data_IF_509141628399
#
_entry.id   IF_509141628399
#
_cell.length_a   1.000
_cell.length_b   1.000
_cell.length_c   1.000
_cell.angle_alpha   90.00
_cell.angle_beta   90.00
_cell.angle_gamma   90.00
#
_symmetry.space_group_name_H-M   'P 1'
#
loop_
_entity.id
_entity.type
_entity.pdbx_description
1 polymer ?
#
# COMPACT_ATOMS: atom_id res chain seq x y z
N UNK A 1 -2.88 -21.88 23.28
CA UNK A 1 -4.03 -21.60 21.93
C UNK A 1 -3.62 -20.05 21.80
N UNK A 2 -2.94 -19.65 21.13
CA UNK A 2 -2.85 -18.22 20.53
C UNK A 2 -4.32 -17.74 19.72
N UNK A 3 -4.68 -16.81 20.80
CA UNK A 3 -6.38 -16.32 19.38
C UNK A 3 -5.73 -15.78 18.20
N UNK A 4 -7.19 -16.68 17.62
CA UNK A 4 -7.34 -16.79 16.09
C UNK A 4 -7.59 -14.82 15.84
N UNK A 5 -7.06 -14.14 15.26
CA UNK A 5 -7.51 -13.34 14.88
C UNK A 5 -9.47 -13.49 14.47
N UNK A 6 -10.01 -12.53 15.33
CA UNK A 6 -11.45 -12.63 14.46
C UNK A 6 -12.08 -10.89 13.84
N UNK A 7 -11.35 -11.67 12.44
CA UNK A 7 -12.13 -10.65 11.68
C UNK A 7 -13.49 -9.65 12.21
N UNK A 8 -13.80 -8.38 11.92
CA UNK A 8 -12.85 -7.65 11.68
C UNK A 8 -11.67 -6.89 12.49
N UNK A 9 -10.53 -7.34 11.93
CA UNK A 9 -9.32 -5.88 12.13
C UNK A 9 -9.81 -4.63 11.88
N UNK A 10 -9.43 -3.69 12.77
CA UNK A 10 -9.31 -2.46 12.30
C UNK A 10 -7.98 -1.97 12.16
N UNK A 11 -7.85 -1.26 11.08
CA UNK A 11 -6.57 -0.43 10.41
C UNK A 11 -6.77 0.89 9.97
N UNK A 12 -6.26 2.04 10.51
CA UNK A 12 -6.52 3.32 10.34
C UNK A 12 -5.10 3.51 8.99
N UNK A 13 -5.57 4.21 8.57
CA UNK A 13 -4.56 4.35 6.90
C UNK A 13 -4.40 6.22 6.92
N UNK A 14 -3.30 6.51 7.01
CA UNK A 14 -3.27 7.81 7.11
C UNK A 14 -1.95 8.11 5.40
N UNK A 15 -2.44 8.99 4.75
CA UNK A 15 -1.31 9.43 3.46
C UNK A 15 -2.15 9.99 2.48
N UNK A 16 -1.71 10.63 1.07
CA UNK A 16 -2.11 11.12 0.28
C UNK A 16 -3.32 10.10 -0.32
N UNK A 17 -4.67 10.98 -0.72
CA UNK A 17 -5.31 11.15 -1.63
C UNK A 17 -5.35 11.45 -2.73
N UNK A 18 -5.56 10.45 -3.93
CA UNK A 18 -5.17 10.56 -5.21
C UNK A 18 -6.48 9.88 -5.87
N UNK A 19 -6.78 10.79 -7.67
CA UNK A 19 -7.40 10.27 -8.34
C UNK A 19 -6.63 9.85 -9.55
N UNK A 20 -6.45 8.65 -9.94
CA UNK A 20 -5.70 8.22 -10.97
C UNK A 20 -5.90 8.00 -12.16
N UNK A 21 -5.38 9.29 -13.50
CA UNK A 21 -5.99 8.79 -14.96
C UNK A 21 -4.87 8.01 -15.36
N UNK A 22 -5.46 7.11 -16.25
CA UNK A 22 -4.41 6.30 -17.24
C UNK A 22 -4.60 6.37 -18.33
N UNK A 23 -3.59 7.06 -19.47
CA UNK A 23 -3.80 6.91 -20.41
C UNK A 23 -3.12 5.97 -21.24
N UNK A 24 -3.11 4.85 -22.30
CA UNK A 24 -2.35 4.52 -23.10
C UNK A 24 -1.85 5.36 -24.39
N UNK A 25 -0.56 5.51 -24.71
CA UNK A 25 -0.02 6.30 -25.91
C UNK A 25 0.85 5.38 -26.32
N UNK A 26 1.05 5.54 -27.84
CA UNK A 26 1.54 5.14 -28.93
C UNK A 26 2.92 5.19 -28.76
N UNK A 27 3.44 6.64 -28.53
CA UNK A 27 4.18 7.19 -28.45
C UNK A 27 4.49 8.67 -27.98
N UNK A 28 5.74 8.91 -26.69
CA UNK A 28 5.65 10.56 -25.87
C UNK A 28 5.44 11.79 -27.47
N UNK A 29 4.76 12.29 -27.13
CA UNK A 29 5.03 13.66 -27.78
C UNK A 29 6.20 14.08 -27.81
N UNK A 30 7.25 15.23 -28.37
CA UNK A 30 8.12 15.93 -27.86
C UNK A 30 7.66 17.38 -27.55
N UNK A 31 8.35 18.42 -26.90
CA UNK A 31 7.77 19.57 -26.05
C UNK A 31 7.06 20.43 -27.05
N UNK A 32 6.26 20.80 -26.57
CA UNK A 32 5.07 21.29 -28.00
C UNK A 32 4.79 20.53 -28.78
N UNK A 33 4.33 19.13 -29.19
CA UNK A 33 3.67 18.20 -29.84
C UNK A 33 2.28 17.82 -29.05
N UNK A 34 1.75 17.19 -29.60
CA UNK A 34 0.22 16.18 -28.91
C UNK A 34 0.28 14.57 -29.48
N UNK A 35 0.00 14.19 -28.52
CA UNK A 35 -0.32 12.69 -28.66
C UNK A 35 -1.83 12.14 -28.00
N UNK A 36 -2.64 11.35 -29.62
CA UNK A 36 -3.33 10.74 -28.80
C UNK A 36 -3.87 9.64 -28.07
N UNK A 37 -4.36 9.52 -27.12
CA UNK A 37 -4.76 8.30 -26.21
C UNK A 37 -6.29 7.36 -27.12
N UNK A 38 -6.35 6.46 -27.01
CA UNK A 38 -7.41 5.64 -27.87
C UNK A 38 -8.66 5.58 -26.70
N UNK A 39 -7.74 5.39 -25.19
CA UNK A 39 -8.86 5.49 -24.07
C UNK A 39 -8.55 5.88 -23.00
N UNK A 40 -9.47 6.09 -21.85
CA UNK A 40 -8.24 6.71 -20.72
C UNK A 40 -9.35 5.69 -19.51
N UNK A 41 -8.84 5.91 -18.49
CA UNK A 41 -9.23 5.08 -16.79
C UNK A 41 -9.31 6.03 -16.18
N UNK A 42 -10.19 5.91 -15.10
CA UNK A 42 -9.78 7.30 -14.27
C UNK A 42 -10.61 6.44 -12.84
N UNK A 43 -9.26 6.01 -11.82
CA UNK A 43 -9.88 5.26 -10.35
C UNK A 43 -9.74 5.99 -9.40
N UNK A 44 -9.90 5.92 -8.15
CA UNK A 44 -9.28 6.41 -7.05
C UNK A 44 -8.06 5.36 -6.86
N UNK A 45 -7.31 6.64 -6.24
CA UNK A 45 -5.78 5.97 -6.05
C UNK A 45 -5.09 6.17 -4.87
N UNK A 46 -3.69 6.20 -4.96
CA UNK A 46 -2.63 6.77 -4.00
C UNK A 46 -2.89 5.71 -3.08
N UNK A 47 -1.22 4.69 -2.68
CA UNK A 47 -0.71 4.32 -2.20
C UNK A 47 -1.80 3.42 -0.70
N UNK A 48 -1.99 4.57 0.31
CA UNK A 48 -2.72 4.31 1.09
C UNK A 48 -4.57 3.64 0.76
N UNK A 49 -4.97 4.55 -0.56
CA UNK A 49 -6.53 4.30 -0.74
C UNK A 49 -6.37 3.02 -1.10
N UNK A 50 -5.13 2.68 -1.85
CA UNK A 50 -5.42 1.57 -2.70
C UNK A 50 -4.68 0.35 -1.66
N UNK A 51 -4.29 0.36 -0.41
CA UNK A 51 -4.16 -0.10 0.16
C UNK A 51 -5.54 -0.75 1.41
N UNK A 52 -6.06 0.79 1.46
CA UNK A 52 -7.35 1.18 2.21
C UNK A 52 -8.60 0.19 1.67
N UNK A 53 -8.63 0.24 0.50
CA UNK A 53 -9.64 -0.58 -0.75
C UNK A 53 -9.40 -2.38 -0.15
N UNK A 54 -7.84 -2.50 -0.69
CA UNK A 54 -7.54 -3.86 -0.56
C UNK A 54 -7.83 -4.80 0.75
N UNK A 55 -7.55 -3.76 1.46
CA UNK A 55 -8.20 -4.33 3.17
C UNK A 55 -9.20 -4.59 3.60
N UNK A 56 -10.00 -3.23 2.92
CA UNK A 56 -11.92 -3.81 3.61
C UNK A 56 -12.17 -4.72 2.42
N UNK A 57 -11.84 -5.25 1.35
CA UNK A 57 -12.01 -6.10 -0.05
C UNK A 57 -12.05 -7.07 0.83
N UNK A 58 -11.05 -7.52 1.31
CA UNK A 58 -10.76 -8.76 2.57
C UNK A 58 -11.08 -9.07 3.93
N UNK A 59 -11.98 -7.78 4.06
CA UNK A 59 -12.63 -7.76 5.77
C UNK A 59 -12.18 -7.02 7.04
N UNK A 60 -11.25 -6.41 6.32
CA UNK A 60 -10.80 -5.31 7.49
C UNK A 60 -11.73 -3.97 7.58
N UNK A 61 -11.63 -3.57 8.85
CA UNK A 61 -12.24 -2.48 8.97
C UNK A 61 -11.15 -0.79 8.65
N UNK A 62 -11.06 -0.96 7.57
CA UNK A 62 -10.24 0.06 6.94
C UNK A 62 -10.97 1.87 6.84
N UNK A 63 -10.27 2.18 7.65
CA UNK A 63 -10.21 4.01 7.93
C UNK A 63 -9.38 4.54 7.92
N UNK A 64 -9.39 5.45 6.51
CA UNK A 64 -8.75 6.09 5.93
C UNK A 64 -8.83 7.76 6.78
N UNK A 65 -7.49 8.71 6.50
CA UNK A 65 -7.35 9.74 7.43
C UNK A 65 -6.29 10.01 5.67
N UNK A 66 -6.99 11.53 5.76
CA UNK A 66 -6.34 12.00 4.76
C UNK A 66 -7.09 13.38 4.35
N UNK A 67 -7.06 14.05 2.61
CA UNK A 67 -7.71 14.87 2.04
C UNK A 67 -8.08 15.43 0.94
N UNK A 68 -9.15 15.47 0.55
CA UNK A 68 -9.70 15.49 -0.55
C UNK A 68 -10.17 16.86 -1.14
N UNK A 69 -10.08 17.56 -2.36
CA UNK A 69 -10.97 18.99 -2.90
C UNK A 69 -12.42 18.51 -2.46
N UNK A 70 -13.00 20.11 -2.55
CA UNK A 70 -14.47 19.96 -3.15
C UNK A 70 -14.60 20.08 -4.58
N UNK A 71 -14.37 19.12 -4.93
CA UNK A 71 -14.18 18.71 -6.28
C UNK A 71 -15.04 17.42 -6.92
N UNK A 72 -15.12 17.60 -8.10
CA UNK A 72 -16.03 16.46 -9.06
C UNK A 72 -14.84 15.27 -8.60
N UNK A 73 -13.23 15.09 -8.33
CA UNK A 73 -12.32 14.20 -8.24
C UNK A 73 -12.54 14.11 -7.14
N UNK A 74 -12.85 14.59 -6.14
CA UNK A 74 -13.15 14.67 -4.85
C UNK A 74 -13.89 13.89 -4.24
N UNK A 75 -15.19 14.05 -5.00
CA UNK A 75 -16.37 13.36 -4.92
C UNK A 75 -16.35 12.04 -5.26
N UNK A 76 -15.72 11.47 -6.43
CA UNK A 76 -15.43 10.20 -7.01
C UNK A 76 -14.69 9.89 -6.42
N UNK A 77 -13.30 9.72 -5.76
CA UNK A 77 -12.63 9.05 -4.81
C UNK A 77 -13.36 8.96 -3.27
N UNK A 78 -14.06 9.61 -3.22
CA UNK A 78 -15.27 9.89 -1.70
C UNK A 78 -16.17 8.60 -2.19
N UNK A 79 -16.67 8.75 -2.99
CA UNK A 79 -17.59 7.60 -3.23
C UNK A 79 -17.05 6.07 -3.81
N UNK A 80 -16.14 6.01 -4.36
CA UNK A 80 -15.41 5.15 -4.63
C UNK A 80 -14.94 4.29 -3.37
N UNK A 81 -14.18 4.71 -2.16
CA UNK A 81 -14.09 4.69 -0.88
C UNK A 81 -15.36 3.85 -0.14
N UNK A 82 -16.40 4.91 -0.05
CA UNK A 82 -17.87 4.27 0.70
C UNK A 82 -18.24 2.88 -0.41
N UNK A 83 -18.17 2.69 -1.40
CA UNK A 83 -18.58 1.30 -2.31
C UNK A 83 -17.56 0.04 -1.92
N UNK A 84 -16.03 0.19 -1.56
CA UNK A 84 -15.41 -0.48 -1.13
C UNK A 84 -15.89 -0.75 0.25
N UNK A 85 -16.41 -0.13 1.11
CA UNK A 85 -16.91 -0.19 2.70
C UNK A 85 -15.76 0.36 3.09
N UNK A 86 -14.86 1.24 2.52
CA UNK A 86 -13.68 2.14 3.75
C UNK A 86 -14.49 3.19 4.39
N UNK A 87 -13.65 3.21 5.87
CA UNK A 87 -14.37 4.25 6.76
C UNK A 87 -13.46 5.73 6.38
N UNK A 88 -14.41 6.38 5.64
CA UNK A 88 -13.57 7.94 5.52
C UNK A 88 -14.20 8.82 6.70
N UNK A 89 -14.66 8.71 7.52
CA UNK A 89 -14.71 9.47 8.42
C UNK A 89 -13.68 10.11 8.67
N UNK A 90 -12.48 9.68 8.76
CA UNK A 90 -10.88 10.64 9.10
C UNK A 90 -10.61 11.29 7.41
N UNK A 91 -11.68 11.64 6.64
CA UNK A 91 -11.26 12.36 5.30
C UNK A 91 -11.83 13.89 5.17
N UNK A 92 -11.18 14.57 5.40
CA UNK A 92 -11.08 16.09 5.61
C UNK A 92 -11.19 16.49 3.96
N UNK A 93 -12.59 17.16 3.78
CA UNK A 93 -12.80 17.85 2.37
C UNK A 93 -12.18 19.29 2.51
N UNK A 94 -11.30 19.85 1.66
CA UNK A 94 -10.58 21.21 1.56
C UNK A 94 -11.43 22.04 0.99
N UNK A 95 -12.31 23.06 1.60
CA UNK A 95 -13.07 23.93 0.37
C UNK A 95 -12.19 25.20 -0.69
N UNK A 96 -12.14 24.83 -1.41
CA UNK A 96 -11.79 25.39 -3.21
C UNK A 96 -10.28 24.91 -3.08
N UNK A 97 -10.20 23.86 -2.57
CA UNK A 97 -8.80 23.11 -3.10
C UNK A 97 -9.11 22.04 -4.04
N UNK A 98 -8.14 21.76 -4.93
CA UNK A 98 -8.32 20.76 -6.02
C UNK A 98 -8.38 19.42 -5.15
N UNK A 99 -8.49 18.58 -5.57
CA UNK A 99 -8.20 16.95 -5.11
C UNK A 99 -6.87 16.51 -5.95
N UNK A 100 -6.04 15.76 -5.09
CA UNK A 100 -4.56 15.12 -5.81
C UNK A 100 -4.54 14.37 -7.02
N UNK A 101 -4.28 15.15 -8.05
CA UNK A 101 -4.46 13.70 -9.51
C UNK A 101 -2.95 13.14 -9.78
N UNK A 102 -2.87 12.30 -10.13
CA UNK A 102 -2.10 11.48 -10.96
C UNK A 102 -2.07 11.18 -12.39
N UNK A 103 -1.79 11.75 -13.13
CA UNK A 103 -1.81 11.06 -14.63
C UNK A 103 -0.54 10.57 -15.19
N UNK A 104 -1.08 9.10 -15.05
CA UNK A 104 -0.50 7.91 -15.27
C UNK A 104 -0.26 8.03 -17.27
N UNK A 105 0.53 8.64 -17.71
CA UNK A 105 1.12 7.85 -18.94
C UNK A 105 1.53 6.86 -19.90
N UNK A 106 1.13 5.47 -20.04
CA UNK A 106 1.53 4.45 -20.36
C UNK A 106 1.95 4.22 -22.01
N UNK A 107 3.05 4.00 -21.90
CA UNK A 107 3.60 3.71 -23.46
C UNK A 107 3.79 2.31 -23.72
N UNK A 108 3.86 2.42 -25.17
CA UNK A 108 3.59 1.00 -25.92
C UNK A 108 4.47 -0.10 -25.34
N UNK A 109 5.27 0.13 -24.70
CA UNK A 109 6.22 -0.83 -24.12
C UNK A 109 5.93 -0.81 -22.75
N UNK A 110 4.88 -0.91 -22.18
CA UNK A 110 4.66 -0.83 -20.91
C UNK A 110 5.46 0.39 -19.89
N UNK A 111 6.05 1.24 -20.31
CA UNK A 111 6.82 2.02 -19.33
C UNK A 111 5.47 2.82 -18.78
N UNK A 112 5.62 3.60 -17.27
CA UNK A 112 5.03 4.38 -16.94
C UNK A 112 5.27 5.90 -16.82
N UNK A 113 5.05 6.78 -16.90
CA UNK A 113 5.54 8.38 -16.24
C UNK A 113 4.60 8.66 -15.98
N UNK A 114 4.75 9.49 -14.91
CA UNK A 114 3.49 10.08 -13.94
C UNK A 114 3.57 11.87 -13.63
N UNK A 115 2.55 12.37 -13.48
CA UNK A 115 2.27 13.74 -13.51
C UNK A 115 1.37 14.09 -12.34
N UNK A 116 2.01 14.40 -11.37
CA UNK A 116 1.28 14.57 -10.22
C UNK A 116 0.75 15.89 -10.06
N UNK A 117 -0.34 16.19 -9.49
CA UNK A 117 -0.93 17.27 -8.81
C UNK A 117 -1.19 17.31 -7.49
N UNK A 118 -0.57 17.75 -6.89
CA UNK A 118 -0.87 17.07 -5.21
C UNK A 118 -2.21 17.53 -4.67
N UNK A 119 -2.56 19.06 -5.34
CA UNK A 119 -3.82 19.78 -4.61
C UNK A 119 -4.19 19.50 -3.24
N UNK A 120 -5.11 18.54 -2.67
CA UNK A 120 -5.84 18.86 -1.25
C UNK A 120 -4.73 17.69 -0.31
N UNK A 121 -3.50 16.79 -0.83
CA UNK A 121 -2.43 16.77 -0.80
C UNK A 121 -1.11 17.24 0.04
N UNK A 122 -1.12 18.54 0.00
CA UNK A 122 -0.60 19.67 0.22
C UNK A 122 -1.08 19.95 2.10
N UNK A 123 -0.91 19.52 2.98
CA UNK A 123 -1.19 20.31 4.35
C UNK A 123 -0.75 21.20 4.93
N UNK A 124 -1.75 21.97 5.45
CA UNK A 124 -0.93 23.04 5.81
C UNK A 124 -0.34 22.95 7.09
N UNK A 125 0.15 23.45 8.19
CA UNK A 125 0.30 23.27 9.46
C UNK A 125 -0.97 23.46 10.58
N UNK A 126 -1.58 24.41 9.74
CA UNK A 126 -3.06 24.70 10.41
C UNK A 126 -4.17 23.46 10.40
N UNK A 127 -4.26 22.55 9.54
CA UNK A 127 -4.94 21.29 9.12
C UNK A 127 -4.80 20.83 9.86
N UNK A 128 -6.31 19.98 11.09
CA UNK A 128 -6.58 19.19 12.59
C UNK A 128 -6.85 17.77 11.82
N UNK A 129 -5.79 16.55 11.69
CA UNK A 129 -6.22 15.28 11.26
C UNK A 129 -7.14 14.68 12.62
N UNK A 130 -8.88 14.41 12.06
CA UNK A 130 -9.34 13.55 13.40
C UNK A 130 -7.85 12.01 13.65
N UNK A 131 -6.92 12.48 14.22
CA UNK A 131 -5.74 11.22 15.09
C UNK A 131 -6.19 11.08 15.54
N UNK A 132 -7.70 11.19 16.92
CA UNK A 132 -8.04 10.31 18.18
C UNK A 132 -8.58 9.07 17.19
N UNK A 133 -8.50 9.07 15.59
CA UNK A 133 -9.11 7.39 15.31
C UNK A 133 -8.07 6.25 15.30
N UNK A 134 -6.72 6.77 15.41
CA UNK A 134 -5.72 5.80 15.35
C UNK A 134 -6.06 5.23 16.81
N UNK A 135 -5.97 5.99 17.94
CA UNK A 135 -6.30 5.19 19.52
C UNK A 135 -7.09 3.57 19.23
N UNK A 136 -8.11 3.89 18.50
CA UNK A 136 -9.17 2.74 18.35
C UNK A 136 -9.00 2.43 17.36
N UNK A 137 -8.04 1.60 16.63
CA UNK A 137 -7.47 0.67 15.95
C UNK A 137 -6.50 0.27 16.15
N UNK A 138 -6.22 -1.53 15.53
CA UNK A 138 -5.16 -2.75 15.65
C UNK A 138 -4.14 -2.28 15.15
N UNK A 139 -3.84 -1.44 13.98
CA UNK A 139 -2.76 -0.87 13.79
C UNK A 139 -2.80 0.41 13.03
N UNK A 140 -1.74 1.20 12.83
CA UNK A 140 -1.61 2.02 11.78
C UNK A 140 -0.91 1.92 10.80
N UNK A 141 -1.90 2.17 9.47
CA UNK A 141 -0.48 2.27 8.05
C UNK A 141 -0.33 3.40 7.74
N UNK A 142 0.90 4.13 7.33
CA UNK A 142 1.48 4.91 6.71
C UNK A 142 2.62 4.79 5.25
N UNK A 143 2.39 5.41 4.83
CA UNK A 143 3.21 5.62 3.59
C UNK A 143 4.47 7.16 3.55
N UNK A 144 5.79 6.82 3.04
CA UNK A 144 6.71 7.65 2.90
C UNK A 144 6.51 8.83 2.25
N UNK A 145 5.17 9.34 1.59
CA UNK A 145 5.11 10.88 0.99
C UNK A 145 4.81 11.83 1.44
N UNK A 146 4.48 11.99 2.80
CA UNK A 146 3.99 12.93 4.00
C UNK A 146 5.78 13.77 4.34
N UNK A 147 6.73 12.54 3.99
CA UNK A 147 7.95 12.80 4.63
C UNK A 147 8.39 13.87 3.48
N UNK A 148 8.17 13.84 2.29
CA UNK A 148 8.65 14.70 1.16
C UNK A 148 8.60 16.16 0.89
N UNK A 149 7.43 16.49 2.20
CA UNK A 149 6.90 17.76 2.47
C UNK A 149 7.58 18.46 3.98
N UNK A 150 7.68 19.43 4.01
CA UNK A 150 7.88 20.41 4.92
C UNK A 150 6.61 20.00 6.34
N UNK A 151 5.28 20.97 5.03
CA UNK A 151 4.07 20.90 5.57
C UNK A 151 3.32 19.69 6.56
N UNK A 152 3.86 18.92 5.80
CA UNK A 152 2.99 16.90 6.20
C UNK A 152 3.68 16.50 7.01
N UNK A 153 5.33 16.74 7.02
CA UNK A 153 5.77 15.75 8.11
C UNK A 153 5.20 16.05 9.35
N UNK A 154 4.96 17.06 9.96
CA UNK A 154 4.62 17.13 11.48
C UNK A 154 3.45 16.12 12.01
N UNK A 155 1.97 15.93 10.60
CA UNK A 155 1.05 15.56 11.38
C UNK A 155 1.47 13.82 10.52
N UNK A 156 2.31 13.50 9.94
CA UNK A 156 2.16 12.20 10.20
C UNK A 156 3.61 11.59 11.38
N UNK A 157 4.47 12.66 11.69
CA UNK A 157 5.01 12.59 12.82
C UNK A 157 3.94 12.21 13.68
N UNK A 158 3.23 13.01 14.25
CA UNK A 158 1.94 13.52 15.46
C UNK A 158 1.29 12.05 15.30
N UNK A 159 0.87 11.44 14.12
CA UNK A 159 -0.06 10.10 13.73
C UNK A 159 1.20 8.99 14.63
N UNK A 160 2.54 9.08 14.26
CA UNK A 160 3.44 7.36 14.52
C UNK A 160 3.27 8.11 16.19
N UNK A 161 3.57 9.47 17.02
CA UNK A 161 3.84 9.29 18.46
C UNK A 161 2.34 9.32 18.95
N UNK A 162 1.55 9.11 18.37
CA UNK A 162 0.13 9.07 19.08
C UNK A 162 -0.40 6.94 18.62
N UNK A 163 0.21 6.79 18.10
CA UNK A 163 0.33 5.24 17.78
C UNK A 163 1.18 5.22 19.12
N UNK A 164 2.07 5.19 18.93
CA UNK A 164 3.58 4.58 20.00
C UNK A 164 3.08 4.84 21.41
N UNK A 165 2.28 6.15 21.74
CA UNK A 165 1.73 6.41 23.10
C UNK A 165 0.68 5.79 23.01
N UNK A 166 -0.31 4.81 22.63
CA UNK A 166 -1.34 4.37 22.67
C UNK A 166 -1.23 2.37 22.02
N UNK A 167 0.23 1.92 22.28
CA UNK A 167 0.77 0.84 22.09
C UNK A 167 -0.06 0.21 20.28
N UNK A 168 0.04 0.91 19.60
CA UNK A 168 -0.60 0.84 18.32
C UNK A 168 0.34 0.52 17.18
N UNK A 169 0.39 -0.70 16.82
CA UNK A 169 1.53 -1.16 15.93
C UNK A 169 1.13 -0.24 14.57
N UNK A 170 2.59 -0.27 13.77
CA UNK A 170 2.80 1.23 13.17
C UNK A 170 3.69 -0.42 11.94
N UNK A 171 2.70 0.25 10.68
CA UNK A 171 3.51 -0.15 9.38
C UNK A 171 3.66 0.80 8.46
N UNK A 172 4.71 0.69 7.96
CA UNK A 172 4.79 1.81 6.84
C UNK A 172 5.80 0.90 5.26
N UNK A 173 4.94 1.36 4.24
CA UNK A 173 5.41 1.58 2.98
C UNK A 173 6.07 2.64 2.44
N UNK A 174 7.29 2.63 2.55
CA UNK A 174 8.49 3.77 2.06
C UNK A 174 8.15 4.41 0.51
N UNK A 175 7.25 3.69 -0.43
CA UNK A 175 7.54 4.31 -1.83
C UNK A 175 8.76 4.98 -1.71
N UNK A 176 9.03 4.65 -3.50
CA UNK A 176 9.82 5.17 -4.14
C UNK A 176 10.81 6.44 -3.98
N UNK A 177 10.08 7.03 -4.44
CA UNK A 177 10.24 8.62 -4.51
C UNK A 177 10.17 9.31 -3.19
N UNK A 178 9.67 9.28 -2.07
CA UNK A 178 10.06 9.42 -0.32
C UNK A 178 11.69 9.00 0.03
N UNK A 179 11.60 7.83 -0.24
CA UNK A 179 12.92 7.05 -0.20
C UNK A 179 14.12 7.87 -0.21
N UNK A 180 14.58 8.39 -1.97
CA UNK A 180 15.26 9.28 -2.74
C UNK A 180 15.14 10.87 -2.20
N UNK A 181 13.81 11.52 -1.85
CA UNK A 181 13.65 12.91 -1.30
C UNK A 181 13.80 12.98 -0.03
N UNK A 182 13.62 12.02 0.61
CA UNK A 182 14.07 12.21 2.24
C UNK A 182 14.65 10.73 2.81
N UNK A 183 15.47 10.45 2.45
CA UNK A 183 15.93 9.77 3.16
C UNK A 183 16.27 9.58 4.54
N UNK A 184 16.80 10.75 5.18
CA UNK A 184 16.92 11.02 6.61
C UNK A 184 16.01 10.68 7.15
N UNK A 185 14.73 11.14 6.34
CA UNK A 185 13.62 11.56 7.54
C UNK A 185 12.95 9.70 7.37
N UNK A 186 12.91 9.10 6.60
CA UNK A 186 12.93 7.75 6.40
C UNK A 186 13.36 7.07 7.36
N UNK A 187 15.19 7.25 6.88
CA UNK A 187 15.63 6.32 8.19
C UNK A 187 15.37 6.89 9.55
N UNK A 188 15.16 7.85 9.78
CA UNK A 188 14.93 8.53 11.68
C UNK A 188 13.67 7.60 12.17
N UNK A 189 12.20 6.98 11.15
CA UNK A 189 11.00 6.94 11.18
C UNK A 189 11.24 5.24 11.20
N UNK A 190 12.17 4.82 10.58
CA UNK A 190 12.52 2.76 10.64
C UNK A 190 12.24 2.27 11.99
N UNK A 191 13.16 3.06 12.77
CA UNK A 191 13.02 2.82 14.06
C UNK A 191 11.57 2.41 15.33
N UNK A 192 10.77 3.23 14.38
CA UNK A 192 9.87 3.82 15.39
C UNK A 192 8.40 2.76 14.51
N UNK A 193 8.76 1.98 13.58
CA UNK A 193 8.08 0.64 12.71
C UNK A 193 7.55 -0.83 13.48
N UNK A 194 6.66 -1.38 13.72
CA UNK A 194 6.66 -2.84 13.86
C UNK A 194 6.98 -3.50 12.20
N UNK A 195 6.28 -2.86 11.13
CA UNK A 195 6.41 -3.26 10.02
C UNK A 195 6.83 -2.59 9.05
N UNK A 196 8.20 -2.86 8.26
CA UNK A 196 8.96 -1.83 7.22
C UNK A 196 8.45 -2.34 5.95
N UNK A 197 8.07 -1.84 4.92
CA UNK A 197 7.93 -2.72 3.98
C UNK A 197 8.29 -1.71 2.42
N UNK A 198 9.33 -2.48 1.50
CA UNK A 198 10.05 -1.18 0.36
C UNK A 198 10.23 -2.21 -0.86
N UNK A 199 10.15 -1.36 -1.52
CA UNK A 199 10.28 -2.02 -2.87
C UNK A 199 12.44 -2.05 -3.18
N UNK A 200 12.52 -3.46 -4.10
CA UNK A 200 13.68 -3.43 -4.38
C UNK A 200 14.28 -2.10 -4.24
N UNK A 201 14.21 -1.18 -5.40
CA UNK A 201 14.98 -0.23 -6.16
C UNK A 201 15.36 0.27 -4.30
N UNK A 202 14.44 0.74 -4.02
CA UNK A 202 13.99 1.64 -2.56
C UNK A 202 14.91 1.33 -1.41
N UNK A 203 14.95 -0.46 -1.12
CA UNK A 203 15.33 -0.86 -0.01
C UNK A 203 17.23 -0.89 -0.30
N UNK A 204 17.59 -0.59 -1.99
CA UNK A 204 19.45 -0.81 -1.93
C UNK A 204 19.76 0.53 -2.21
N UNK A 205 18.87 1.98 -2.24
CA UNK A 205 19.40 2.76 -1.55
C UNK A 205 19.63 3.38 -0.39
N UNK A 206 18.54 2.77 0.26
CA UNK A 206 18.67 2.93 1.70
C UNK A 206 19.56 2.57 2.55
N UNK A 207 20.02 1.46 2.15
CA UNK A 207 20.76 0.87 3.25
C UNK A 207 22.20 0.69 2.17
N UNK A 208 22.51 0.99 0.80
CA UNK A 208 23.34 1.19 0.23
C UNK A 208 24.19 0.06 -0.03
N UNK A 209 22.87 -1.32 -0.56
CA UNK A 209 23.61 -2.65 -0.80
C UNK A 209 22.71 -3.14 -1.73
N UNK A 210 22.88 -4.50 -2.39
CA UNK A 210 22.14 -4.82 -3.93
C UNK A 210 21.45 -7.09 -3.13
N UNK A 211 21.92 -7.04 -1.98
CA UNK A 211 21.77 -7.83 -1.71
C UNK A 211 20.32 -8.18 -1.01
N UNK A 212 19.03 -8.71 -1.07
CA UNK A 212 17.67 -8.57 -0.43
C UNK A 212 17.59 -9.11 0.82
N UNK A 213 18.49 -10.26 0.91
CA UNK A 213 18.40 -10.69 2.34
C UNK A 213 19.32 -9.97 3.38
N UNK A 214 20.17 -9.65 2.78
CA UNK A 214 21.42 -9.05 4.07
C UNK A 214 20.77 -7.40 4.02
N UNK A 215 19.99 -6.63 3.07
CA UNK A 215 19.20 -5.33 3.10
C UNK A 215 18.06 -5.80 3.94
N UNK A 216 17.06 -6.66 4.07
CA UNK A 216 16.01 -7.15 5.01
C UNK A 216 16.49 -7.47 6.47
N UNK A 217 17.74 -8.18 6.64
CA UNK A 217 18.32 -7.80 8.07
C UNK A 217 18.82 -6.65 8.32
N UNK A 218 19.60 -5.61 7.43
CA UNK A 218 19.84 -4.07 7.91
C UNK A 218 18.90 -3.41 8.34
N UNK A 219 17.79 -3.31 7.60
CA UNK A 219 16.16 -2.74 8.54
C UNK A 219 15.72 -2.85 9.43
N UNK A 220 15.82 -4.83 9.72
CA UNK A 220 15.25 -5.77 11.14
C UNK A 220 16.18 -4.92 11.84
N UNK A 221 17.37 -5.11 11.71
CA UNK A 221 18.30 -5.05 12.71
C UNK A 221 18.35 -3.15 13.44
N UNK A 222 17.21 -2.32 12.73
CA UNK A 222 17.06 -0.67 13.07
C UNK A 222 15.84 -0.84 14.16
N UNK A 223 14.89 -1.79 14.33
CA UNK A 223 13.82 -2.11 14.88
C UNK A 223 12.57 -2.47 14.22
N UNK A 224 12.38 -2.51 12.90
CA UNK A 224 10.91 -3.49 12.77
C UNK A 224 10.67 -4.87 13.58
N UNK A 225 9.93 -5.58 13.38
CA UNK A 225 9.59 -6.48 13.81
C UNK A 225 9.43 -7.79 12.79
N UNK A 226 9.15 -6.93 11.73
CA UNK A 226 9.33 -7.32 10.75
C UNK A 226 9.43 -6.97 9.14
N UNK A 227 9.97 -6.80 8.68
CA UNK A 227 10.66 -6.53 7.24
C UNK A 227 9.97 -6.79 5.63
N UNK A 228 9.98 -6.29 4.88
CA UNK A 228 9.22 -6.88 3.54
C UNK A 228 10.13 -6.00 2.45
N UNK A 229 10.36 -6.74 1.61
CA UNK A 229 11.57 -6.38 0.50
C UNK A 229 10.40 -6.68 -0.72
N UNK A 230 9.86 -5.89 -1.65
CA UNK A 230 8.98 -6.52 -2.85
C UNK A 230 9.91 -6.71 -3.83
N UNK A 231 10.39 -7.81 -4.66
CA UNK A 231 11.17 -8.34 -5.81
C UNK A 231 10.45 -8.47 -7.37
N UNK A 232 9.03 -7.45 -7.22
CA UNK A 232 8.13 -7.71 -8.42
C UNK A 232 7.83 -9.07 -8.86
N UNK A 233 7.98 -9.30 -10.01
CA UNK A 233 7.54 -10.63 -10.50
C UNK A 233 8.42 -11.40 -10.22
N UNK A 234 9.58 -11.01 -9.42
CA UNK A 234 10.41 -11.97 -8.85
C UNK A 234 9.88 -12.96 -6.76
N UNK A 235 8.83 -12.26 -7.13
CA UNK A 235 8.15 -12.28 -5.40
C UNK A 235 8.95 -11.43 -4.44
N UNK A 236 9.02 -11.80 -3.08
CA UNK A 236 9.92 -10.89 -2.19
C UNK A 236 10.86 -11.71 -1.33
N UNK A 237 11.56 -10.93 -0.77
CA UNK A 237 12.26 -11.28 0.42
C UNK A 237 11.45 -10.89 1.81
N UNK A 238 11.14 -11.33 3.20
CA UNK A 238 10.73 -11.45 4.12
C UNK A 238 11.48 -11.93 5.13
N UNK A 239 12.03 -10.78 6.27
CA UNK A 239 12.45 -10.77 7.35
C UNK A 239 12.00 -10.91 8.83
N UNK A 240 12.24 -11.73 9.58
CA UNK A 240 11.70 -11.26 11.31
C UNK A 240 13.36 -11.86 12.12
N UNK A 241 12.61 -12.06 13.38
CA UNK A 241 13.84 -12.13 14.57
C UNK A 241 14.10 -13.56 14.16
N UNK A 242 12.97 -14.37 13.63
CA UNK A 242 13.52 -15.93 13.29
C UNK A 242 13.97 -16.53 12.19
N UNK A 243 14.04 -15.70 11.17
CA UNK A 243 14.25 -16.47 9.76
C UNK A 243 13.81 -15.09 8.74
N UNK A 244 14.85 -15.49 7.51
CA UNK A 244 15.17 -14.18 6.18
C UNK A 244 14.60 -15.12 4.94
N UNK A 245 13.87 -14.97 4.49
CA UNK A 245 13.19 -16.30 3.55
C UNK A 245 13.07 -15.45 2.10
N UNK A 246 13.46 -16.14 1.20
CA UNK A 246 12.67 -15.63 -0.03
C UNK A 246 11.30 -16.06 -0.70
N UNK A 247 10.46 -15.88 -1.27
CA UNK A 247 9.20 -16.16 -1.25
C UNK A 247 9.00 -15.58 -2.74
N UNK A 248 8.56 -17.14 -3.94
CA UNK A 248 8.33 -16.69 -5.04
C UNK A 248 6.90 -16.03 -5.16
N UNK A 249 6.89 -15.04 -6.48
CA UNK A 249 5.85 -14.51 -6.62
C UNK A 249 5.00 -15.65 -7.37
N UNK A 250 3.59 -15.78 -7.72
CA UNK A 250 2.47 -16.52 -8.63
C UNK A 250 2.76 -16.17 -9.77
N UNK A 251 2.88 -17.30 -10.99
CA UNK A 251 2.00 -16.94 -12.32
C UNK A 251 0.45 -16.30 -12.19
N UNK A 252 0.26 -15.56 -12.95
CA UNK A 252 -0.79 -14.49 -13.46
C UNK A 252 -0.36 -14.56 -14.90
N UNK A 253 -1.60 -13.89 -15.68
CA UNK A 253 -1.43 -12.80 -16.79
C UNK A 253 -1.91 -11.82 -16.82
N UNK A 254 -0.81 -11.31 -16.48
CA UNK A 254 -0.65 -9.37 -15.80
C UNK A 254 -1.15 -8.85 -17.42
N UNK A 255 -1.94 -7.96 -16.86
CA UNK A 255 -2.47 -6.50 -17.65
C UNK A 255 -2.22 -5.63 -17.26
N UNK A 256 -2.19 -4.88 -16.10
CA UNK A 256 -1.49 -3.87 -15.26
C UNK A 256 -1.16 -3.85 -13.94
N UNK A 257 0.32 -3.22 -13.26
CA UNK A 257 0.85 -3.52 -12.45
C UNK A 257 0.20 -2.64 -11.25
N UNK A 258 -0.48 -1.40 -11.74
CA UNK A 258 -0.92 -0.75 -10.66
C UNK A 258 -1.52 -1.28 -9.57
N UNK A 259 -1.39 -0.67 -8.61
CA UNK A 259 -1.86 -0.79 -7.08
C UNK A 259 -1.39 -2.50 -6.45
N UNK A 260 -0.52 -3.22 -7.47
CA UNK A 260 -0.02 -4.78 -7.56
C UNK A 260 0.66 -4.16 -5.59
N UNK A 261 1.43 -3.47 -5.78
CA UNK A 261 2.39 -2.78 -4.38
C UNK A 261 1.70 -2.52 -3.12
N UNK A 262 0.40 -2.02 -3.60
CA UNK A 262 -0.94 -1.54 -2.17
C UNK A 262 -1.29 -2.84 -1.85
N UNK A 263 -1.77 -3.94 -2.59
CA UNK A 263 -2.44 -4.71 -2.55
C UNK A 263 -1.65 -6.21 -1.78
N UNK A 264 -0.36 -6.14 -2.13
CA UNK A 264 0.64 -6.96 -1.53
C UNK A 264 1.01 -6.03 -0.07
N UNK A 265 0.92 -5.19 0.27
CA UNK A 265 1.32 -4.81 1.44
C UNK A 265 -0.17 -4.56 2.42
N UNK A 266 -1.46 -4.93 1.67
CA UNK A 266 -2.78 -5.34 2.65
C UNK A 266 -2.26 -6.93 2.90
N UNK A 267 -1.99 -7.60 2.00
CA UNK A 267 -1.33 -9.04 2.66
C UNK A 267 -0.79 -8.90 3.46
N UNK A 268 0.64 -8.24 3.59
CA UNK A 268 1.43 -8.22 4.85
C UNK A 268 0.36 -7.87 6.00
N UNK A 269 0.00 -7.06 6.22
CA UNK A 269 -0.64 -6.30 7.23
C UNK A 269 -1.82 -7.41 7.66
N UNK A 270 -2.53 -8.21 6.86
CA UNK A 270 -3.24 -8.83 7.19
C UNK A 270 -2.75 -9.99 7.58
N UNK A 271 -1.42 -10.87 7.41
CA UNK A 271 -0.79 -11.50 7.57
C UNK A 271 -0.35 -11.36 8.96
N UNK A 272 0.11 -10.24 9.27
CA UNK A 272 0.99 -10.09 10.84
C UNK A 272 -0.12 -10.17 11.76
N UNK A 273 -0.98 -9.06 11.43
CA UNK A 273 -2.52 -9.13 12.34
C UNK A 273 -3.14 -10.21 12.73
N UNK A 274 -2.94 -10.88 11.90
CA UNK A 274 -3.58 -12.46 11.93
C UNK A 274 -2.82 -13.45 12.81
N UNK A 275 -0.97 -12.49 12.68
CA UNK A 275 -0.02 -13.88 13.24
C UNK A 275 0.03 -15.01 12.74
N UNK A 276 0.05 -14.81 10.99
CA UNK A 276 0.89 -15.96 10.23
C UNK A 276 1.76 -16.22 10.32
N UNK A 277 2.39 -17.41 10.37
CA UNK A 277 3.87 -17.41 9.78
C UNK A 277 4.43 -16.80 9.13
N UNK A 278 5.44 -16.25 9.25
CA UNK A 278 6.09 -15.58 8.07
C UNK A 278 5.70 -15.75 6.36
N UNK A 279 5.92 -17.51 6.39
CA UNK A 279 5.49 -17.73 4.69
C UNK A 279 4.34 -17.77 4.28
N UNK A 280 3.48 -18.27 4.96
CA UNK A 280 2.20 -17.78 4.71
C UNK A 280 1.47 -16.61 4.78
N UNK A 281 2.32 -15.53 5.45
CA UNK A 281 2.24 -14.03 5.39
C UNK A 281 3.01 -13.66 4.47
N UNK A 282 3.98 -13.88 3.71
CA UNK A 282 4.54 -13.62 2.48
C UNK A 282 3.28 -13.79 0.96
N UNK A 283 3.19 -15.71 1.44
CA UNK A 283 2.43 -16.21 0.47
C UNK A 283 1.35 -15.29 0.09
N UNK A 284 0.59 -15.15 1.07
CA UNK A 284 -0.71 -14.45 1.11
C UNK A 284 -0.40 -12.84 0.53
N UNK A 285 0.62 -12.20 0.86
CA UNK A 285 0.83 -11.10 0.12
C UNK A 285 1.49 -10.95 -1.41
N UNK A 286 2.38 -11.89 -1.64
CA UNK A 286 2.47 -12.20 -3.25
C UNK A 286 1.14 -12.37 -4.05
N UNK A 287 0.36 -13.80 -3.40
CA UNK A 287 -0.94 -13.91 -4.16
C UNK A 287 -1.88 -13.03 -4.62
N UNK A 288 -1.75 -12.01 -3.56
CA UNK A 288 -2.81 -10.47 -3.80
C UNK A 288 -2.20 -10.11 -4.54
N UNK A 289 -0.93 -9.45 -4.33
CA UNK A 289 -0.41 -8.71 -5.21
C UNK A 289 -0.22 -8.92 -6.85
N UNK A 290 0.05 -10.62 -6.97
CA UNK A 290 0.22 -10.81 -8.30
C UNK A 290 -1.56 -10.95 -8.93
N UNK A 291 -2.54 -11.19 -8.45
CA UNK A 291 -3.80 -11.21 -8.46
C UNK A 291 -4.39 -9.31 -8.67
N UNK A 292 -3.63 -8.29 -7.91
CA UNK A 292 -4.14 -7.28 -8.25
C UNK A 292 -3.42 -6.78 -9.74
N UNK A 293 -2.43 -7.69 -10.65
CA UNK A 293 -2.03 -7.37 -11.84
C UNK A 293 -3.43 -7.66 -13.37
N UNK A 294 -4.17 -8.62 -12.68
CA UNK A 294 -4.72 -9.32 -14.00
C UNK A 294 -6.12 -8.49 -14.19
N UNK A 295 -6.02 -7.52 -13.88
CA UNK A 295 -6.80 -5.95 -13.88
C UNK A 295 -6.44 -4.90 -14.59
N UNK A 296 -6.73 -4.04 -15.34
CA UNK A 296 -6.97 -2.61 -15.83
C UNK A 296 -7.18 -1.68 -14.73
N UNK A 297 -6.25 -1.37 -14.57
CA UNK A 297 -6.14 -0.14 -13.02
C UNK A 297 -6.02 -0.58 -12.04
N UNK A 298 -6.58 0.16 -10.87
CA UNK A 298 -6.49 -0.10 -9.42
C UNK A 298 -7.48 -0.06 -8.72
N UNK A 299 -7.76 0.72 -7.26
CA UNK A 299 -8.69 1.25 -6.99
C UNK A 299 -9.95 -0.10 -6.58
N UNK A 300 -11.44 0.30 -7.05
CA UNK A 300 -12.81 -0.82 -7.19
C UNK A 300 -12.35 -1.75 -7.81
N UNK A 301 -11.21 -1.83 -8.67
CA UNK A 301 -10.99 -3.16 -9.19
C UNK A 301 -9.98 -4.12 -8.48
N UNK A 302 -9.51 -3.44 -7.38
CA UNK A 302 -7.90 -4.38 -6.83
C UNK A 302 -9.42 -5.48 -5.95
N UNK A 303 -8.44 -6.76 -5.76
CA UNK A 303 -8.61 -8.33 -5.85
C UNK A 303 -9.70 -8.20 -4.23
N UNK A 304 -10.61 -8.42 -3.84
CA UNK A 304 -10.84 -9.15 -2.93
C UNK A 304 -10.71 -10.69 -2.21
N UNK A 305 -11.68 -11.07 -1.55
CA UNK A 305 -11.64 -12.59 -0.53
C UNK A 305 -12.16 -13.59 -1.68
N UNK A 306 -13.17 -13.13 -2.55
CA UNK A 306 -13.92 -14.20 -3.32
C UNK A 306 -12.75 -14.47 -4.49
N UNK A 307 -11.75 -13.44 -5.16
CA UNK A 307 -10.84 -13.52 -5.98
C UNK A 307 -9.57 -14.54 -5.59
N UNK A 308 -9.34 -14.49 -4.05
CA UNK A 308 -8.04 -14.91 -3.63
C UNK A 308 -8.88 -15.95 -3.23
N UNK A 309 -9.44 -16.35 -2.69
CA UNK A 309 -9.82 -18.05 -2.56
C UNK A 309 -10.04 -18.77 -4.02
N UNK A 310 -10.94 -18.25 -5.01
CA UNK A 310 -10.51 -18.76 -6.39
C UNK A 310 -9.30 -19.45 -6.69
N UNK A 311 -8.57 -18.51 -6.58
CA UNK A 311 -7.19 -18.65 -7.00
C UNK A 311 -6.46 -20.03 -6.12
N UNK A 312 -6.61 -19.63 -4.62
CA UNK A 312 -6.16 -20.56 -3.92
C UNK A 312 -6.56 -22.14 -4.04
N UNK A 313 -7.66 -21.89 -4.17
CA UNK A 313 -8.41 -23.20 -4.84
C UNK A 313 -8.12 -23.85 -6.15
N UNK A 314 -7.65 -22.94 -7.11
CA UNK A 314 -6.85 -23.75 -8.34
C UNK A 314 -5.23 -23.98 -8.26
N UNK A 315 -4.96 -23.31 -7.31
CA UNK A 315 -3.24 -23.91 -6.81
C UNK A 315 -3.30 -25.07 -6.48
N UNK A 316 -4.34 -25.54 -5.29
CA UNK A 316 -4.26 -26.49 -4.01
C UNK A 316 -4.20 -27.66 -4.46
N UNK A 317 -4.56 -28.37 -5.69
CA UNK A 317 -4.52 -29.35 -6.00
C UNK A 317 -2.95 -29.71 -6.48
N UNK A 318 -2.13 -28.84 -6.13
CA UNK A 318 -0.62 -29.61 -6.63
C UNK A 318 0.14 -29.07 -6.01
N UNK A 319 -0.02 -29.23 -4.17
CA UNK A 319 0.71 -27.68 -3.49
C UNK A 319 2.03 -28.42 -2.56
N UNK A 320 3.05 -27.59 -2.54
CA UNK A 320 3.93 -28.16 -1.46
C UNK A 320 3.74 -27.51 -0.40
N UNK A 321 2.80 -26.57 -0.17
CA UNK A 321 2.63 -24.91 0.88
C UNK A 321 1.75 -25.59 1.36
N UNK A 322 0.73 -26.95 1.31
CA UNK A 322 -0.65 -27.01 2.18
C UNK A 322 -0.53 -26.23 3.61
N UNK A 323 0.18 -26.31 4.10
CA UNK A 323 0.26 -25.63 5.83
C UNK A 323 -0.25 -23.82 5.29
N UNK A 324 0.58 -23.62 4.77
CA UNK A 324 0.42 -21.93 4.16
C UNK A 324 -0.75 -21.71 3.99
N UNK A 325 -1.45 -22.18 2.89
CA UNK A 325 -2.68 -22.73 2.58
C UNK A 325 -3.86 -22.86 3.11
N UNK A 326 -3.42 -23.44 4.05
CA UNK A 326 -4.60 -23.76 5.14
C UNK A 326 -4.80 -23.29 5.94
N UNK A 327 -3.74 -22.16 6.78
CA UNK A 327 -3.48 -21.11 7.53
C UNK A 327 -4.25 -20.06 6.26
N UNK A 328 -3.86 -19.60 5.81
CA UNK A 328 -4.96 -17.96 4.69
C UNK A 328 -6.45 -18.93 4.45
N UNK A 329 -6.78 -20.10 4.46
CA UNK A 329 -8.08 -20.79 4.24
C UNK A 329 -8.98 -20.20 5.26
N UNK A 330 -8.31 -20.84 6.80
CA UNK A 330 -8.66 -20.56 7.90
C UNK A 330 -8.92 -19.54 8.07
N UNK A 331 -8.68 -18.03 7.99
CA UNK A 331 -8.78 -16.49 8.40
C UNK A 331 -9.90 -16.11 7.37
N UNK A 332 -10.49 -16.85 6.46
CA UNK A 332 -11.66 -16.43 5.58
C UNK A 332 -12.90 -17.38 5.71
N UNK A 333 -12.85 -18.50 6.18
CA UNK A 333 -13.88 -19.63 6.62
C UNK A 333 -14.19 -19.59 7.80
#
# INVERSE_FOLDING_TARGET
MTPKLRLPASVCLLGPINVDVTMPIDTYPQEGDDAGAPSYSVETGGVVGNTAIALSKLGVNAKLIGCIGDDNWGNLAAEAFRQTGVDISGVSVLPGVKTGLNFAVVSKGGERTFFNAWGANIWDNTHQFPLHIISNTDMLQVTGHPLTRSSNRPALLNAIDIAQSNDIPISMDTSIRPVFDSTSDIRAVIPKLNICILGYEEACYLVDHSDPHTIAQKILSQGPELVAVKLGGKGCVLANSDECITLPSYKVKTIDTTGAGDTFTAGIILGWLSKMDIRATGMLANILGALATTVWGAGTKLPGTEELIAYLASINSQDKNKRETDQIFELFG
#
